data_IF_097292148819
#
_entry.id   IF_097292148819
#
_cell.length_a   1.000
_cell.length_b   1.000
_cell.length_c   1.000
_cell.angle_alpha   90.00
_cell.angle_beta   90.00
_cell.angle_gamma   90.00
#
_symmetry.space_group_name_H-M   'P 1'
#
loop_
_entity.id
_entity.type
_entity.pdbx_description
1 polymer ?
#
# COMPACT_ATOMS: atom_id res chain seq x y z
N UNK A 1 -20.76 2.17 0.12
CA UNK A 1 -20.31 2.10 -1.00
C UNK A 1 -18.93 1.79 -1.92
N UNK A 2 -18.40 0.47 -1.28
CA UNK A 2 -16.99 0.28 -1.60
C UNK A 2 -16.50 0.57 -2.62
N UNK A 3 -16.47 1.23 -3.28
CA UNK A 3 -15.86 2.21 -4.39
C UNK A 3 -15.25 0.47 -4.87
N UNK A 4 -14.42 -0.48 -4.99
CA UNK A 4 -14.04 -1.61 -5.07
C UNK A 4 -12.79 -0.63 -5.82
N UNK A 5 -12.15 0.27 -5.90
CA UNK A 5 -10.79 0.97 -6.19
C UNK A 5 -9.94 1.12 -4.82
N UNK A 6 -8.66 0.21 -4.64
CA UNK A 6 -7.90 0.46 -3.67
C UNK A 6 -6.25 0.97 -3.82
N UNK A 7 -5.66 1.67 -3.12
CA UNK A 7 -4.29 2.23 -3.54
C UNK A 7 -3.76 1.83 -3.25
N UNK A 8 -2.24 1.83 -4.12
CA UNK A 8 -1.38 1.17 -4.16
C UNK A 8 -0.68 2.19 -3.63
N UNK A 9 0.90 2.65 -3.03
CA UNK A 9 1.41 3.06 -3.13
C UNK A 9 2.81 2.60 -3.85
N UNK A 10 3.28 3.49 -5.03
CA UNK A 10 4.66 2.80 -5.33
C UNK A 10 5.51 3.94 -5.20
N UNK A 11 6.55 2.70 -4.48
CA UNK A 11 8.39 3.33 -3.42
C UNK A 11 9.05 2.80 -4.40
N UNK A 12 9.62 3.61 -5.10
CA UNK A 12 10.49 2.75 -6.00
C UNK A 12 10.37 1.75 -7.35
N UNK A 13 10.56 0.21 -6.87
CA UNK A 13 10.36 -0.69 -7.79
C UNK A 13 9.07 -1.28 -6.24
N UNK A 14 9.06 -0.73 -5.26
CA UNK A 14 8.00 -1.68 -4.78
C UNK A 14 6.63 -1.45 -4.55
N UNK A 15 5.67 -2.26 -4.87
CA UNK A 15 4.18 -1.95 -4.67
C UNK A 15 3.75 -2.28 -3.42
N UNK A 16 3.65 -1.19 -2.54
CA UNK A 16 2.50 -2.12 -1.29
C UNK A 16 1.18 -1.56 -1.27
N UNK A 17 0.44 -2.12 -1.23
CA UNK A 17 -0.77 -1.93 -0.60
C UNK A 17 -1.24 -1.12 0.21
N UNK A 18 -1.80 0.00 0.26
CA UNK A 18 -2.75 1.06 1.58
C UNK A 18 -3.90 0.83 1.90
N UNK A 19 -4.53 0.17 1.07
CA UNK A 19 -6.30 0.34 1.95
C UNK A 19 -7.20 0.55 0.68
N UNK A 20 -8.53 0.86 0.77
CA UNK A 20 -9.44 1.43 -0.15
C UNK A 20 -9.25 2.69 -0.50
N UNK A 21 -8.95 3.10 -1.57
CA UNK A 21 -8.92 4.78 -1.75
C UNK A 21 -9.60 5.59 -1.14
N UNK A 22 -10.55 5.23 -0.69
CA UNK A 22 -11.40 6.31 0.66
C UNK A 22 -10.53 6.36 1.99
N UNK A 23 -10.19 5.27 2.12
CA UNK A 23 -8.83 4.80 3.42
C UNK A 23 -7.81 5.43 3.19
N UNK A 24 -7.11 5.72 2.00
CA UNK A 24 -5.90 6.38 1.71
C UNK A 24 -5.64 7.65 2.37
N UNK A 25 -6.26 8.74 2.24
CA UNK A 25 -6.31 9.64 3.36
C UNK A 25 -5.86 9.38 4.87
N UNK A 26 -6.52 8.59 5.49
CA UNK A 26 -6.42 8.06 6.53
C UNK A 26 -5.46 7.15 7.15
N UNK A 27 -5.33 5.98 6.12
CA UNK A 27 -4.34 4.92 6.54
C UNK A 27 -2.90 5.18 5.96
N UNK A 28 -2.72 6.33 4.72
CA UNK A 28 -1.57 6.50 3.92
C UNK A 28 -0.53 7.36 5.29
N UNK A 29 -1.06 8.36 5.65
CA UNK A 29 -0.84 9.45 6.79
C UNK A 29 0.17 8.46 7.69
N UNK A 30 -0.47 7.26 8.55
CA UNK A 30 -0.42 6.55 9.45
C UNK A 30 1.56 5.87 8.99
N UNK A 31 1.06 5.04 7.88
CA UNK A 31 2.30 4.27 7.25
C UNK A 31 3.72 4.99 7.11
N UNK A 32 2.95 6.17 6.53
CA UNK A 32 4.10 6.97 5.91
C UNK A 32 4.93 7.21 7.58
N UNK A 33 3.72 7.90 8.71
CA UNK A 33 4.74 7.82 9.92
C UNK A 33 6.25 6.51 10.23
N UNK A 34 5.64 5.14 10.35
CA UNK A 34 6.09 4.28 10.21
C UNK A 34 7.51 4.38 9.37
N UNK A 35 7.08 4.48 8.02
CA UNK A 35 8.26 4.40 7.08
C UNK A 35 8.99 5.58 7.43
N UNK A 36 8.81 6.46 7.65
CA UNK A 36 9.65 7.76 8.18
C UNK A 36 10.71 7.33 9.43
N UNK A 37 10.27 6.98 10.28
CA UNK A 37 10.33 6.59 11.68
C UNK A 37 11.11 5.15 11.51
N UNK A 38 11.22 4.42 10.06
CA UNK A 38 11.86 2.88 10.01
C UNK A 38 11.25 2.20 10.65
N UNK A 39 10.13 2.11 11.62
CA UNK A 39 9.33 1.13 12.34
C UNK A 39 7.98 0.12 11.04
N UNK A 40 8.31 0.11 10.00
CA UNK A 40 7.19 -0.28 9.36
C UNK A 40 8.13 -1.89 8.94
N UNK A 41 6.86 -2.77 8.84
CA UNK A 41 6.94 -3.77 9.26
C UNK A 41 7.23 -4.71 7.61
N UNK A 42 7.32 -4.29 7.27
CA UNK A 42 7.99 -4.95 5.85
C UNK A 42 9.27 -3.78 5.22
N UNK A 43 10.40 -5.24 5.81
CA UNK A 43 12.03 -4.42 5.28
C UNK A 43 11.79 -4.06 3.70
N UNK A 44 11.81 -4.81 3.44
CA UNK A 44 11.80 -4.30 1.27
C UNK A 44 11.01 -2.88 1.04
N UNK A 45 9.88 -2.67 1.94
CA UNK A 45 9.43 -1.60 1.53
C UNK A 45 10.01 -0.63 1.94
N UNK A 46 10.77 -0.66 3.55
CA UNK A 46 11.36 0.43 4.56
C UNK A 46 13.13 0.65 3.69
N UNK A 47 13.55 -0.21 3.09
CA UNK A 47 15.17 -0.27 2.26
C UNK A 47 14.41 0.82 0.84
N UNK A 48 13.35 0.12 0.29
CA UNK A 48 13.00 0.64 -1.21
C UNK A 48 12.62 2.48 -0.75
N UNK A 49 11.45 3.02 0.76
CA UNK A 49 11.26 3.95 1.18
C UNK A 49 12.47 4.97 1.01
N UNK A 50 13.82 4.41 1.91
CA UNK A 50 14.84 5.25 1.87
C UNK A 50 15.51 5.34 0.99
N UNK A 51 16.03 4.28 -0.47
CA UNK A 51 16.33 4.41 -1.15
C UNK A 51 15.93 5.56 -2.08
N UNK A 52 14.62 5.67 -1.78
CA UNK A 52 13.85 6.57 -2.94
C UNK A 52 13.66 8.00 -2.31
N UNK A 53 13.99 8.45 -1.24
CA UNK A 53 13.89 9.38 -0.20
C UNK A 53 12.55 10.37 0.01
N UNK A 54 12.07 9.39 0.63
CA UNK A 54 9.95 9.50 0.45
C UNK A 54 9.64 9.84 -0.59
N UNK A 55 10.03 9.71 -1.73
CA UNK A 55 9.29 9.85 -3.19
C UNK A 55 8.44 8.80 -3.35
N UNK A 56 7.02 8.98 -3.32
CA UNK A 56 6.38 7.91 -4.07
C UNK A 56 5.29 8.25 -5.17
N UNK A 57 4.87 7.36 -5.88
CA UNK A 57 3.26 7.39 -6.85
C UNK A 57 2.06 6.58 -6.29
N UNK A 58 0.95 7.11 -6.45
CA UNK A 58 -0.23 6.60 -5.82
C UNK A 58 -0.75 5.98 -7.43
N UNK A 59 -1.16 5.03 -7.20
CA UNK A 59 -1.90 3.92 -8.51
C UNK A 59 -2.88 3.33 -7.87
N UNK A 60 -3.96 2.90 -8.69
CA UNK A 60 -5.26 3.08 -8.21
C UNK A 60 -5.43 1.55 -8.77
N UNK A 61 -6.13 0.62 -8.16
CA UNK A 61 -6.49 -0.96 -9.10
C UNK A 61 -7.27 -1.44 -8.60
N UNK A 62 -7.98 -2.19 -9.06
CA UNK A 62 -9.26 -2.77 -8.86
C UNK A 62 -9.43 -4.33 -7.69
N UNK A 63 -9.79 -4.95 -7.10
CA UNK A 63 -9.67 -5.97 -6.32
C UNK A 63 -8.65 -7.23 -7.47
N UNK A 64 -9.99 -7.29 -8.32
CA UNK A 64 -8.69 -8.13 -9.69
C UNK A 64 -7.46 -7.85 -9.77
N UNK A 65 -7.17 -6.65 -10.40
CA UNK A 65 -5.63 -6.28 -10.52
C UNK A 65 -4.90 -6.75 -9.45
N UNK A 66 -5.24 -6.45 -8.07
CA UNK A 66 -4.19 -6.30 -7.30
C UNK A 66 -4.29 -7.93 -6.39
N UNK A 67 -5.51 -9.47 -6.92
CA UNK A 67 -5.23 -10.69 -6.91
C UNK A 67 -4.34 -10.81 -7.86
N UNK A 68 -4.53 -10.63 -9.01
CA UNK A 68 -3.58 -10.90 -10.36
C UNK A 68 -2.03 -10.74 -10.27
N UNK A 69 -1.83 -9.37 -9.25
CA UNK A 69 -0.54 -8.94 -9.22
C UNK A 69 0.41 -9.46 -8.07
N UNK A 70 0.67 -10.93 -7.87
CA UNK A 70 1.68 -11.31 -6.60
C UNK A 70 2.74 -10.31 -6.03
N UNK A 71 3.22 -9.29 -6.82
CA UNK A 71 4.20 -8.45 -6.67
C UNK A 71 4.29 -7.51 -5.58
N UNK A 72 2.53 -7.36 -5.72
CA UNK A 72 2.11 -6.01 -4.31
C UNK A 72 2.69 -6.55 -3.00
N UNK A 73 2.51 -6.00 -2.33
CA UNK A 73 3.17 -5.91 -0.39
C UNK A 73 1.92 -5.66 -0.01
N UNK A 74 2.26 -6.25 1.13
CA UNK A 74 0.89 -6.10 2.01
C UNK A 74 -0.60 -6.52 1.38
N UNK A 75 -0.35 -7.57 0.37
CA UNK A 75 -1.64 -8.44 0.12
C UNK A 75 -2.29 -9.09 1.39
N UNK A 76 -2.11 -9.35 2.16
CA UNK A 76 -2.57 -9.98 3.45
C UNK A 76 -3.51 -9.02 4.24
N UNK A 77 -3.39 -7.46 4.21
CA UNK A 77 -4.31 -6.49 4.70
C UNK A 77 -5.59 -6.38 3.46
N UNK A 78 -5.24 -6.44 2.35
CA UNK A 78 -6.15 -6.26 1.14
C UNK A 78 -7.22 -8.25 1.62
N UNK A 79 -6.61 -8.79 1.74
CA UNK A 79 -7.58 -10.19 1.91
C UNK A 79 -8.53 -9.45 2.81
N UNK A 80 -7.77 -9.03 4.18
CA UNK A 80 -8.66 -8.94 5.85
C UNK A 80 -9.24 -7.51 5.09
N UNK A 81 -9.16 -6.85 4.16
CA UNK A 81 -10.36 -5.59 3.67
C UNK A 81 -11.54 -6.05 2.87
N UNK A 82 -11.40 -7.09 2.00
CA UNK A 82 -12.15 -8.15 1.17
C UNK A 82 -12.96 -8.81 1.71
N UNK A 83 -12.80 -9.79 3.01
CA UNK A 83 -13.21 -10.51 3.89
C UNK A 83 -14.17 -10.12 4.62
N UNK A 84 -13.68 -8.64 5.20
CA UNK A 84 -14.80 -8.16 5.62
C UNK A 84 -15.98 -7.04 5.47
N UNK A 85 -16.02 -7.15 4.15
CA UNK A 85 -17.17 -6.01 3.38
C UNK A 85 -17.85 -7.23 3.12
#
# INVERSE_FOLDING_TARGET
MASGIFAIANIGSVRLYVGESHHLKTRWPQMLVQLEQGTFADPAVQTAWKAVQGTRRFSFHTAKDIDADPTIRGRKQFFQDCAGQ
#
